data_IF_535405940230
#
_entry.id   IF_535405940230
#
_cell.length_a   1.000
_cell.length_b   1.000
_cell.length_c   1.000
_cell.angle_alpha   90.00
_cell.angle_beta   90.00
_cell.angle_gamma   90.00
#
_symmetry.space_group_name_H-M   'P 1'
#
loop_
_entity.id
_entity.type
_entity.pdbx_description
1 polymer ?
#
# COMPACT_ATOMS: atom_id res chain seq x y z
N UNK A 1 -51.78 -41.69 -50.30
CA UNK A 1 -51.34 -42.32 -49.08
C UNK A 1 -50.59 -41.00 -48.56
N UNK A 2 -50.58 -40.96 -47.19
CA UNK A 2 -50.54 -40.06 -45.90
C UNK A 2 -49.51 -39.84 -45.89
N UNK A 3 -48.34 -38.85 -45.38
CA UNK A 3 -47.61 -38.25 -45.26
C UNK A 3 -47.73 -37.19 -44.11
N UNK A 4 -47.71 -37.66 -42.80
CA UNK A 4 -47.73 -36.72 -41.67
C UNK A 4 -46.68 -36.32 -41.51
N UNK A 5 -46.08 -34.85 -41.72
CA UNK A 5 -45.07 -33.98 -41.07
C UNK A 5 -45.49 -33.66 -39.66
N UNK A 6 -44.79 -34.28 -38.66
CA UNK A 6 -45.01 -33.63 -37.45
C UNK A 6 -43.09 -32.45 -37.05
N UNK A 7 -44.10 -30.97 -37.22
CA UNK A 7 -43.33 -29.77 -36.85
C UNK A 7 -42.77 -30.23 -35.19
N UNK A 8 -41.25 -30.76 -34.84
CA UNK A 8 -40.99 -30.77 -33.50
C UNK A 8 -40.20 -29.40 -33.43
N UNK A 9 -40.66 -28.18 -32.23
CA UNK A 9 -40.73 -27.17 -31.91
C UNK A 9 -39.82 -27.73 -30.57
N UNK A 10 -38.74 -27.39 -30.83
CA UNK A 10 -37.43 -27.73 -29.95
C UNK A 10 -37.19 -26.32 -29.42
N UNK A 11 -38.10 -26.40 -27.60
CA UNK A 11 -37.76 -25.26 -27.24
C UNK A 11 -36.22 -25.35 -26.10
N UNK A 12 -34.93 -24.73 -26.66
CA UNK A 12 -33.99 -24.95 -26.22
C UNK A 12 -34.59 -23.69 -24.81
N UNK A 13 -34.40 -24.39 -23.60
CA UNK A 13 -34.14 -23.76 -22.31
C UNK A 13 -33.06 -23.48 -21.81
N UNK A 14 -32.46 -22.02 -22.32
CA UNK A 14 -31.30 -21.33 -21.70
C UNK A 14 -31.59 -21.02 -20.40
N UNK A 15 -30.40 -22.11 -19.48
CA UNK A 15 -30.40 -22.37 -17.71
C UNK A 15 -29.74 -21.03 -17.94
N UNK A 16 -29.89 -19.89 -17.88
CA UNK A 16 -28.59 -18.57 -17.36
C UNK A 16 -28.55 -18.54 -15.87
N UNK A 17 -26.98 -19.60 -15.29
CA UNK A 17 -27.00 -18.96 -13.98
C UNK A 17 -27.01 -17.85 -13.95
N UNK A 18 -26.86 -17.11 -12.36
CA UNK A 18 -26.12 -15.99 -12.14
C UNK A 18 -25.09 -16.06 -11.82
N UNK A 19 -23.72 -15.68 -12.66
CA UNK A 19 -22.76 -15.61 -12.11
C UNK A 19 -22.58 -14.74 -10.80
N UNK A 20 -22.63 -14.88 -9.85
CA UNK A 20 -22.33 -14.37 -8.79
C UNK A 20 -20.78 -14.05 -8.61
N UNK A 21 -20.56 -12.40 -9.04
CA UNK A 21 -19.23 -12.10 -8.85
C UNK A 21 -19.01 -11.28 -7.96
N UNK A 22 -18.42 -12.28 -6.76
CA UNK A 22 -17.85 -11.93 -5.73
C UNK A 22 -17.40 -10.60 -5.20
N UNK A 23 -17.61 -9.43 -5.29
CA UNK A 23 -16.67 -8.60 -5.00
C UNK A 23 -16.33 -8.61 -3.28
N UNK A 24 -15.45 -9.15 -3.25
CA UNK A 24 -14.04 -8.89 -2.30
C UNK A 24 -13.84 -7.66 -1.88
N UNK A 25 -14.23 -7.31 -0.78
CA UNK A 25 -14.30 -5.88 -0.59
C UNK A 25 -12.82 -5.85 -0.58
N UNK A 26 -12.11 -4.72 -1.11
CA UNK A 26 -10.79 -4.53 -0.63
C UNK A 26 -10.76 -3.96 0.94
N UNK A 27 -9.91 -4.52 1.55
CA UNK A 27 -9.54 -4.35 2.83
C UNK A 27 -8.48 -2.99 2.82
N UNK A 28 -8.66 -2.28 3.50
CA UNK A 28 -7.27 -0.80 3.40
C UNK A 28 -6.78 -0.87 4.72
N UNK A 29 -6.03 -0.88 4.90
CA UNK A 29 -4.99 0.05 6.32
C UNK A 29 -5.65 1.44 6.31
N UNK A 30 -5.47 1.90 8.07
CA UNK A 30 -5.44 3.40 7.99
C UNK A 30 -4.43 3.71 8.74
N UNK A 31 -4.11 5.14 8.35
CA UNK A 31 -2.75 6.43 9.67
C UNK A 31 -3.78 7.13 9.60
N UNK A 32 -3.76 7.36 11.05
CA UNK A 32 -4.86 8.33 11.78
C UNK A 32 -3.70 9.74 12.26
N UNK A 33 -4.14 10.60 11.96
CA UNK A 33 -3.25 12.12 12.69
C UNK A 33 -3.89 12.61 13.87
N UNK A 34 -3.69 11.66 15.39
CA UNK A 34 -4.13 12.17 16.08
C UNK A 34 -3.26 13.33 16.98
N UNK A 35 -2.13 14.08 15.79
CA UNK A 35 -0.91 15.11 16.51
C UNK A 35 -1.49 16.16 15.92
N UNK A 36 -0.88 17.54 16.44
CA UNK A 36 -1.62 18.98 15.86
C UNK A 36 -0.31 19.32 14.60
N UNK A 37 0.79 18.36 14.46
CA UNK A 37 1.48 18.59 12.93
C UNK A 37 0.98 17.66 12.57
N UNK A 38 1.61 18.00 10.47
CA UNK A 38 1.07 17.18 9.57
C UNK A 38 1.86 16.27 9.69
N UNK A 39 2.00 14.81 9.19
CA UNK A 39 2.19 13.82 9.22
C UNK A 39 2.50 13.29 7.48
N UNK A 40 3.42 13.67 7.30
CA UNK A 40 4.61 12.63 6.17
C UNK A 40 4.28 11.08 6.02
N UNK A 41 3.51 10.80 5.01
CA UNK A 41 3.61 9.38 5.25
C UNK A 41 3.72 8.44 3.72
N UNK A 42 5.32 7.95 3.53
CA UNK A 42 5.05 6.48 2.42
C UNK A 42 5.12 6.23 2.05
N UNK A 43 4.38 4.93 1.47
CA UNK A 43 4.24 3.54 1.33
C UNK A 43 4.93 2.79 0.09
N UNK A 44 5.38 1.41 0.40
CA UNK A 44 6.07 0.91 0.16
C UNK A 44 5.66 -0.82 -0.27
N UNK A 45 6.02 -1.29 -1.36
CA UNK A 45 5.46 -2.70 -2.03
C UNK A 45 6.04 -3.11 -2.72
N UNK A 46 6.32 -4.62 -2.98
CA UNK A 46 6.79 -5.03 -4.28
C UNK A 46 6.18 -5.51 -5.28
N UNK A 47 6.48 -5.34 -5.91
CA UNK A 47 5.40 -5.15 -7.85
C UNK A 47 5.50 -6.91 -8.26
N UNK A 48 4.87 -7.22 -9.47
CA UNK A 48 4.75 -8.34 -10.52
C UNK A 48 5.99 -8.98 -10.38
N UNK A 49 7.21 -8.33 -10.25
CA UNK A 49 8.31 -9.14 -10.46
C UNK A 49 8.98 -8.94 -9.38
N UNK A 50 8.82 -9.21 -8.05
CA UNK A 50 9.27 -9.21 -6.78
C UNK A 50 10.27 -8.06 -6.13
N UNK A 51 9.95 -6.87 -7.47
CA UNK A 51 10.93 -5.76 -7.00
C UNK A 51 9.96 -4.61 -6.02
N UNK A 52 11.18 -4.21 -4.66
CA UNK A 52 10.19 -2.55 -3.76
C UNK A 52 10.34 -1.67 -4.73
N UNK A 53 8.77 -1.28 -4.59
CA UNK A 53 8.47 -0.15 -5.09
C UNK A 53 8.38 1.13 -4.43
N UNK A 54 8.18 2.38 -4.12
CA UNK A 54 8.07 3.10 -3.28
C UNK A 54 6.82 4.44 -3.75
N UNK A 55 5.99 4.58 -3.14
CA UNK A 55 5.10 5.73 -3.12
C UNK A 55 4.93 6.71 -2.50
N UNK A 56 5.15 8.11 -2.92
CA UNK A 56 4.93 9.28 -2.58
C UNK A 56 5.03 9.91 -0.95
N UNK A 57 5.00 10.55 -0.42
CA UNK A 57 4.89 11.35 1.06
C UNK A 57 3.58 11.64 0.72
N UNK A 58 2.62 11.15 1.35
CA UNK A 58 1.40 11.69 1.33
C UNK A 58 1.13 12.66 2.86
N UNK A 59 0.81 14.15 2.87
CA UNK A 59 0.16 14.99 3.93
C UNK A 59 -1.25 14.35 4.58
N UNK A 60 -1.03 14.29 6.01
CA UNK A 60 -1.80 14.18 6.63
C UNK A 60 -2.20 14.92 7.57
N UNK A 61 -3.53 15.83 7.61
CA UNK A 61 -3.62 16.69 8.31
C UNK A 61 -3.97 16.14 9.61
N UNK A 62 -3.87 17.51 10.94
CA UNK A 62 -4.58 17.23 12.13
C UNK A 62 -5.90 16.60 11.98
N UNK A 63 -6.12 15.65 12.75
CA UNK A 63 -7.54 15.02 12.56
C UNK A 63 -7.55 14.03 11.61
N UNK A 64 -6.97 14.01 10.35
CA UNK A 64 -7.43 13.32 9.11
C UNK A 64 -6.82 11.90 9.25
N UNK A 65 -7.12 11.11 8.31
CA UNK A 65 -6.57 9.72 8.16
C UNK A 65 -6.20 9.52 6.95
N UNK A 66 -5.09 8.66 6.61
CA UNK A 66 -4.89 8.12 5.37
C UNK A 66 -5.08 6.98 4.67
N UNK A 67 -6.25 6.14 4.07
CA UNK A 67 -6.14 4.76 3.73
C UNK A 67 -5.01 4.26 2.54
N UNK A 68 -4.74 3.27 3.12
CA UNK A 68 -3.56 2.61 2.12
C UNK A 68 -3.89 1.15 1.98
N UNK A 69 -3.48 0.39 0.56
CA UNK A 69 -3.80 -0.84 0.08
C UNK A 69 -3.20 -1.93 1.38
N UNK A 70 -3.73 -2.83 1.91
CA UNK A 70 -3.11 -3.60 2.90
C UNK A 70 -2.35 -4.66 2.91
N UNK A 71 -1.34 -4.54 1.65
CA UNK A 71 -0.47 -4.72 1.56
C UNK A 71 0.68 -3.99 1.30
N UNK A 72 0.73 -2.69 1.84
CA UNK A 72 1.38 -1.82 1.84
C UNK A 72 2.58 -1.64 3.01
N UNK A 73 3.67 -1.50 2.97
CA UNK A 73 4.85 -1.39 3.96
C UNK A 73 4.27 -0.04 4.64
N UNK A 74 4.62 0.88 5.37
CA UNK A 74 4.07 2.07 5.72
C UNK A 74 5.40 2.88 6.63
N UNK A 75 6.04 4.20 6.22
CA UNK A 75 7.04 4.96 7.08
C UNK A 75 6.26 6.12 7.53
N UNK A 76 6.53 6.78 8.55
CA UNK A 76 5.81 8.08 8.96
C UNK A 76 7.20 8.92 9.11
N UNK A 77 6.63 10.18 8.77
CA UNK A 77 7.62 11.12 9.47
C UNK A 77 6.88 12.50 10.28
N UNK A 78 7.21 13.54 11.26
CA UNK A 78 6.79 14.65 11.13
C UNK A 78 7.22 15.65 10.75
N UNK A 79 8.70 15.76 10.22
CA UNK A 79 10.07 16.30 9.59
C UNK A 79 10.89 16.19 9.01
N UNK A 80 11.44 16.32 8.31
CA UNK A 80 12.66 15.80 7.95
C UNK A 80 13.94 15.49 9.22
N UNK A 81 13.69 15.92 10.84
CA UNK A 81 14.50 15.66 11.25
C UNK A 81 13.68 15.33 12.42
N UNK A 82 12.62 14.76 12.32
CA UNK A 82 11.77 14.36 13.03
C UNK A 82 10.81 13.37 12.75
N UNK A 83 11.17 11.93 13.65
CA UNK A 83 10.05 11.07 13.41
C UNK A 83 8.92 10.97 14.18
N UNK A 84 7.58 10.57 13.66
CA UNK A 84 6.61 10.59 14.29
C UNK A 84 7.23 9.10 15.56
N UNK A 85 6.67 9.24 16.54
CA UNK A 85 6.81 8.00 17.12
C UNK A 85 5.82 6.76 16.99
N UNK A 86 6.16 5.68 16.43
CA UNK A 86 4.69 4.68 16.23
C UNK A 86 4.93 3.42 17.38
N UNK A 87 4.24 3.90 18.75
CA UNK A 87 4.14 2.82 19.62
C UNK A 87 2.91 1.75 19.54
N UNK A 88 2.35 1.63 18.15
CA UNK A 88 1.40 0.53 17.97
C UNK A 88 1.99 -0.14 16.68
N UNK A 89 3.42 0.13 16.30
CA UNK A 89 3.78 -1.06 15.37
C UNK A 89 5.37 -1.10 15.67
N UNK A 90 6.15 0.06 16.63
CA UNK A 90 7.24 -0.39 17.13
C UNK A 90 7.30 -1.58 18.52
N UNK A 91 8.68 -2.24 18.74
CA UNK A 91 8.44 -3.28 19.29
C UNK A 91 7.69 -4.82 19.19
N UNK A 92 6.79 -4.83 18.06
CA UNK A 92 5.63 -5.84 18.01
C UNK A 92 6.40 -6.40 16.75
N UNK A 93 5.95 -7.60 16.64
CA UNK A 93 5.71 -8.86 15.62
C UNK A 93 4.85 -8.58 14.29
N UNK A 94 5.94 -7.13 13.82
CA UNK A 94 5.44 -6.72 12.49
C UNK A 94 6.38 -7.90 11.69
N UNK A 95 5.69 -7.50 10.15
CA UNK A 95 7.00 -7.71 9.19
C UNK A 95 7.39 -6.35 8.67
N UNK A 96 8.56 -6.20 8.32
CA UNK A 96 9.38 -4.96 8.24
C UNK A 96 10.55 -5.00 6.81
N UNK A 97 10.54 -4.24 6.25
CA UNK A 97 11.74 -3.64 5.05
C UNK A 97 12.51 -2.62 5.61
N UNK A 98 13.59 -2.74 5.54
CA UNK A 98 14.43 -1.42 5.38
C UNK A 98 14.80 -0.64 3.69
N UNK A 99 14.38 0.13 3.72
CA UNK A 99 14.53 0.74 2.25
C UNK A 99 15.42 2.33 2.11
N UNK A 100 16.26 2.64 1.76
CA UNK A 100 16.68 3.64 1.52
C UNK A 100 16.22 4.84 0.78
N UNK A 101 15.39 5.65 1.50
CA UNK A 101 15.13 7.18 1.16
C UNK A 101 15.80 8.33 0.91
N UNK A 102 15.85 8.46 -0.40
CA UNK A 102 16.08 9.46 -1.05
C UNK A 102 15.98 10.83 -0.83
N UNK A 103 16.29 12.10 -0.75
CA UNK A 103 15.74 13.27 0.29
C UNK A 103 15.68 13.95 -1.01
N UNK A 104 15.39 13.64 -2.44
CA UNK A 104 14.71 14.27 -3.83
C UNK A 104 13.41 14.98 -3.71
N UNK A 105 12.84 14.39 -3.17
CA UNK A 105 10.99 14.41 -2.67
C UNK A 105 10.26 13.83 -3.63
N UNK A 106 9.88 12.45 -3.34
CA UNK A 106 9.00 11.21 -3.44
C UNK A 106 9.55 9.67 -4.03
N UNK A 107 11.14 9.69 -4.26
CA UNK A 107 11.82 8.45 -5.18
C UNK A 107 12.70 7.96 -3.76
N UNK A 108 11.67 6.73 -3.43
CA UNK A 108 12.29 6.02 -2.46
C UNK A 108 13.00 5.07 -3.53
N UNK A 109 14.75 4.94 -3.18
CA UNK A 109 15.58 3.95 -4.27
C UNK A 109 15.20 2.80 -3.39
N UNK A 110 15.09 1.45 -4.66
CA UNK A 110 15.29 0.34 -4.13
C UNK A 110 16.33 -0.83 -3.85
N UNK A 111 17.05 -0.13 -3.25
CA UNK A 111 18.37 -0.93 -2.57
C UNK A 111 17.76 -1.37 -1.42
N UNK A 112 17.92 -3.12 -1.36
CA UNK A 112 18.33 -3.80 -0.16
C UNK A 112 19.84 -3.74 0.02
N UNK A 113 20.73 -3.05 -0.67
CA UNK A 113 21.86 -2.44 -0.13
C UNK A 113 21.83 -1.37 0.31
N UNK A 114 22.80 -0.75 1.22
CA UNK A 114 23.25 0.80 2.16
C UNK A 114 23.76 1.36 1.01
N UNK A 115 24.72 0.61 0.21
CA UNK A 115 25.57 1.55 -0.67
C UNK A 115 25.04 2.69 -1.37
N UNK A 116 23.64 2.14 -1.91
CA UNK A 116 22.71 3.58 -2.12
C UNK A 116 22.31 4.67 -1.42
N UNK A 117 22.66 4.60 0.04
CA UNK A 117 22.13 5.48 0.89
C UNK A 117 23.36 6.63 0.64
N UNK A 118 24.79 5.43 0.48
CA UNK A 118 26.45 6.62 0.46
C UNK A 118 26.40 6.92 -0.48
N UNK A 119 25.30 7.07 -1.82
CA UNK A 119 25.59 7.96 -2.86
C UNK A 119 25.22 9.25 -3.02
N UNK A 120 26.32 10.05 -3.03
CA UNK A 120 26.29 11.76 -3.43
C UNK A 120 26.14 12.15 -4.30
N UNK A 121 26.09 11.14 -5.53
CA UNK A 121 26.16 11.77 -6.87
C UNK A 121 25.42 12.69 -7.26
N UNK A 122 24.50 13.24 -6.60
CA UNK A 122 22.67 14.14 -7.04
C UNK A 122 22.99 15.32 -5.96
N UNK A 123 24.32 15.49 -4.84
CA UNK A 123 24.20 16.89 -4.11
C UNK A 123 22.84 16.52 -2.83
N UNK A 124 22.46 15.37 -2.87
CA UNK A 124 21.23 15.16 -1.92
C UNK A 124 22.33 14.30 -0.78
N UNK A 125 22.33 15.53 0.42
CA UNK A 125 23.19 15.03 2.11
C UNK A 125 22.91 14.40 2.67
N UNK A 126 21.42 13.70 2.70
CA UNK A 126 20.92 13.86 3.87
C UNK A 126 19.96 11.95 3.45
N UNK A 127 20.08 11.22 2.73
CA UNK A 127 20.21 9.67 2.19
C UNK A 127 19.80 9.20 3.70
N UNK A 128 18.87 8.40 4.10
CA UNK A 128 18.75 7.38 4.65
C UNK A 128 18.43 6.34 5.15
N UNK A 129 18.68 5.21 5.36
CA UNK A 129 17.78 3.82 5.85
C UNK A 129 17.00 4.49 6.28
N UNK A 130 15.21 4.12 5.95
CA UNK A 130 14.13 3.89 7.10
C UNK A 130 13.43 2.42 7.42
N UNK A 131 12.94 2.34 7.85
CA UNK A 131 11.86 0.89 8.59
C UNK A 131 10.43 1.05 7.76
N UNK A 132 10.00 0.28 7.21
CA UNK A 132 8.50 0.73 6.99
C UNK A 132 8.42 -0.60 7.57
N UNK A 133 6.95 -0.57 7.92
CA UNK A 133 5.96 -1.76 8.33
C UNK A 133 4.93 -1.96 7.77
N UNK A 134 4.52 -3.32 7.75
CA UNK A 134 3.76 -4.01 7.04
C UNK A 134 2.49 -3.90 8.11
N UNK A 135 1.43 -3.32 8.67
CA UNK A 135 0.18 -3.84 9.37
C UNK A 135 -0.74 -4.59 8.71
N UNK A 136 -0.66 -4.18 7.46
CA UNK A 136 -2.01 -5.00 7.28
C UNK A 136 -3.53 -3.85 6.96
N UNK A 137 -4.67 -4.82 7.37
CA UNK A 137 -5.86 -3.40 7.31
C UNK A 137 -6.18 -2.78 8.27
N UNK A 138 -4.84 -3.16 9.27
CA UNK A 138 -5.12 -2.19 10.51
C UNK A 138 -4.93 -0.78 10.40
N UNK A 139 -5.80 -0.06 11.34
CA UNK A 139 -5.67 1.38 12.09
C UNK A 139 -4.77 1.52 13.00
N UNK A 140 -4.04 2.66 12.56
CA UNK A 140 -2.72 2.97 13.20
C UNK A 140 -2.88 4.19 13.99
N UNK A 141 -2.89 4.93 14.68
CA UNK A 141 -3.29 5.89 15.31
C UNK A 141 -1.50 7.00 15.97
N UNK A 142 -1.43 7.50 15.34
CA UNK A 142 -0.37 8.21 15.91
C UNK A 142 -0.65 9.64 16.62
N UNK A 143 0.41 9.77 17.72
CA UNK A 143 0.22 10.40 18.63
C UNK A 143 0.97 11.36 18.91
#
# INVERSE_FOLDING_TARGET
MKNQLLLSLGITATIVSPVTFGTEQAVAGEICNARNQILFVAGAYTNEDDVWVTKAWWEVEPGECLSYPDNWYTYIEVSRHETAARPDVEDKDFETVELCVLQDKQTIYNAIYEGECDRNDYGFTDNSMQTFYSIGPRREVVK
#
